data_IF_238500650773
#
_entry.id   IF_238500650773
#
_cell.length_a   1.000
_cell.length_b   1.000
_cell.length_c   1.000
_cell.angle_alpha   90.00
_cell.angle_beta   90.00
_cell.angle_gamma   90.00
#
_symmetry.space_group_name_H-M   'P 1'
#
loop_
_entity.id
_entity.type
_entity.pdbx_description
1 polymer ?
#
# COMPACT_ATOMS: atom_id res chain seq x y z
N UNK A 1 -1.45 9.84 6.44
CA UNK A 1 0.30 9.91 5.47
C UNK A 1 0.95 10.92 6.10
N UNK A 2 2.13 9.82 6.63
CA UNK A 2 3.49 10.85 6.78
C UNK A 2 4.71 11.00 6.05
N UNK A 3 4.98 12.11 5.85
CA UNK A 3 6.80 12.41 4.59
C UNK A 3 7.57 12.43 5.77
N UNK A 4 8.72 11.37 5.32
CA UNK A 4 9.61 11.58 6.16
C UNK A 4 11.13 12.38 4.83
N UNK A 5 11.99 12.84 5.41
CA UNK A 5 12.89 13.44 4.93
C UNK A 5 13.87 12.30 4.07
N UNK A 6 14.53 12.46 3.28
CA UNK A 6 15.19 11.61 2.78
C UNK A 6 16.41 11.19 3.39
N UNK A 7 16.42 10.07 3.48
CA UNK A 7 17.71 9.38 4.14
C UNK A 7 19.47 9.51 3.89
N UNK A 8 20.26 9.79 4.71
CA UNK A 8 21.69 10.03 3.99
C UNK A 8 22.57 8.71 3.27
N UNK A 9 22.16 8.14 3.10
CA UNK A 9 22.29 6.99 2.53
C UNK A 9 21.57 6.97 0.85
N UNK A 10 20.52 7.33 0.79
CA UNK A 10 19.95 7.71 -0.81
C UNK A 10 20.48 9.22 -0.97
N UNK A 11 20.30 10.36 0.03
CA UNK A 11 21.01 11.46 -0.16
C UNK A 11 22.22 11.34 -1.10
N UNK A 12 23.01 10.62 -0.80
CA UNK A 12 24.70 10.25 -1.21
C UNK A 12 24.40 9.56 -2.62
N UNK A 13 23.30 8.93 -2.94
CA UNK A 13 23.52 8.18 -4.60
C UNK A 13 22.26 9.46 -5.17
N UNK A 14 22.19 10.65 -5.03
CA UNK A 14 21.85 11.68 -6.01
C UNK A 14 22.51 12.50 -6.08
N UNK A 15 22.64 12.88 -7.53
CA UNK A 15 24.24 13.67 -8.10
C UNK A 15 23.29 15.02 -8.78
N UNK A 16 22.05 15.09 -8.72
CA UNK A 16 21.02 16.40 -9.37
C UNK A 16 19.83 16.15 -8.45
N UNK A 17 19.60 17.51 -7.98
CA UNK A 17 18.12 17.78 -8.07
C UNK A 17 16.99 17.31 -8.22
N UNK A 18 17.18 16.88 -9.53
CA UNK A 18 16.51 16.68 -10.36
C UNK A 18 16.30 15.13 -10.74
N UNK A 19 17.29 14.57 -9.85
CA UNK A 19 17.06 12.77 -9.97
C UNK A 19 15.83 12.33 -9.24
N UNK A 20 16.10 10.89 -10.05
CA UNK A 20 14.57 10.61 -9.02
C UNK A 20 15.07 9.83 -7.91
N UNK A 21 13.71 10.11 -6.87
CA UNK A 21 14.51 9.56 -5.60
C UNK A 21 13.63 8.58 -5.11
N UNK A 22 14.04 7.22 -4.94
CA UNK A 22 13.01 6.01 -4.22
C UNK A 22 12.64 6.17 -3.04
N UNK A 23 11.53 5.69 -3.44
CA UNK A 23 10.13 5.69 -2.06
C UNK A 23 9.75 4.34 -1.87
N UNK A 24 9.86 4.50 -0.23
CA UNK A 24 9.36 2.54 0.39
C UNK A 24 7.71 3.18 -0.12
N UNK A 25 7.50 3.97 0.33
CA UNK A 25 5.75 3.80 -0.04
C UNK A 25 5.21 5.42 -0.54
N UNK A 26 3.99 5.36 -1.79
CA UNK A 26 3.65 6.47 -1.96
C UNK A 26 2.26 6.70 -1.59
N UNK A 27 1.90 8.84 -1.40
CA UNK A 27 0.49 8.85 -0.92
C UNK A 27 -0.35 7.81 -1.91
N UNK A 28 -0.60 7.79 -3.02
CA UNK A 28 -1.50 6.87 -4.02
C UNK A 28 -2.18 7.54 -4.98
N UNK A 29 -2.98 9.05 -4.51
CA UNK A 29 -3.92 9.99 -5.32
C UNK A 29 -2.94 10.14 -6.67
N UNK A 30 -1.79 10.32 -6.56
CA UNK A 30 -0.80 10.94 -7.85
C UNK A 30 0.19 10.28 -8.09
N UNK A 31 0.15 9.58 -9.52
CA UNK A 31 1.34 8.86 -9.94
C UNK A 31 1.03 8.39 -11.41
N UNK A 32 2.24 8.07 -12.11
CA UNK A 32 2.11 7.48 -13.57
C UNK A 32 2.74 6.02 -13.19
N UNK A 33 1.99 4.92 -14.18
CA UNK A 33 2.66 3.84 -14.74
C UNK A 33 1.94 2.79 -15.44
N UNK A 34 3.04 2.25 -16.25
CA UNK A 34 2.90 1.95 -17.34
C UNK A 34 1.64 0.91 -17.47
N UNK A 35 0.74 0.54 -18.47
CA UNK A 35 -0.43 0.65 -17.89
C UNK A 35 -0.12 -1.42 -18.36
N UNK A 36 0.78 -1.84 -18.88
CA UNK A 36 0.78 -3.41 -18.92
C UNK A 36 1.61 -3.67 -17.38
N UNK A 37 2.40 -3.25 -17.07
CA UNK A 37 2.84 -3.28 -16.02
C UNK A 37 2.10 -3.28 -14.88
N UNK A 38 0.79 -2.21 -14.71
CA UNK A 38 0.27 -2.03 -13.74
C UNK A 38 -0.59 -3.34 -13.84
N UNK A 39 -1.27 -3.97 -15.23
CA UNK A 39 -2.04 -5.05 -15.21
C UNK A 39 -1.27 -6.44 -14.75
N UNK A 40 -0.25 -6.05 -15.21
CA UNK A 40 0.92 -7.66 -14.23
C UNK A 40 0.83 -7.80 -13.47
N UNK A 41 1.04 -6.49 -12.42
CA UNK A 41 1.45 -6.44 -11.13
C UNK A 41 -0.41 -7.05 -10.86
N UNK A 42 -2.03 -7.14 -11.56
CA UNK A 42 -2.82 -7.65 -11.20
C UNK A 42 -3.94 -6.28 -10.72
N UNK A 43 -3.07 -5.49 -11.11
CA UNK A 43 -4.12 -4.24 -10.61
C UNK A 43 -4.80 -4.10 -9.20
N UNK A 44 -5.15 -3.41 -8.52
CA UNK A 44 -5.88 -2.57 -7.41
C UNK A 44 -6.54 -3.98 -6.72
N UNK A 45 -6.06 -4.29 -5.73
CA UNK A 45 -7.00 -5.72 -4.91
C UNK A 45 -8.79 -5.15 -5.08
N UNK A 46 -9.94 -5.60 -5.65
CA UNK A 46 -11.02 -5.18 -5.92
C UNK A 46 -11.51 -5.50 -4.51
N UNK A 47 -11.16 -6.49 -3.29
CA UNK A 47 -11.78 -6.43 -2.22
C UNK A 47 -11.12 -5.51 -1.26
N UNK A 48 -10.81 -4.05 -1.33
CA UNK A 48 -10.28 -3.05 -1.36
C UNK A 48 -11.46 -2.58 -1.01
N UNK A 49 -12.09 -1.74 -0.22
CA UNK A 49 -13.49 -1.01 0.34
C UNK A 49 -13.34 0.68 0.56
N UNK A 50 -14.07 1.50 -0.33
CA UNK A 50 -14.48 2.69 -0.47
C UNK A 50 -12.54 3.80 -0.82
N UNK A 51 -12.04 3.60 0.61
CA UNK A 51 -11.04 4.57 0.63
C UNK A 51 -9.72 3.76 1.82
N UNK A 52 -8.46 3.79 1.59
CA UNK A 52 -7.50 3.58 2.19
C UNK A 52 -6.71 2.17 2.05
N UNK A 53 -5.52 1.65 2.06
CA UNK A 53 -5.03 0.53 2.05
C UNK A 53 -4.40 0.58 0.53
N UNK A 54 -4.87 1.02 -1.02
CA UNK A 54 -4.68 0.70 -1.99
C UNK A 54 -2.90 1.48 -1.94
N UNK A 55 -3.33 2.41 -1.52
CA UNK A 55 -1.61 2.90 -1.74
C UNK A 55 -0.49 2.57 -0.83
N UNK A 56 -0.48 1.54 -0.28
CA UNK A 56 0.48 0.52 0.45
C UNK A 56 0.54 -0.59 -0.52
N UNK A 57 -0.51 -0.97 -0.75
CA UNK A 57 -0.56 -2.36 -1.49
C UNK A 57 0.45 -2.57 -2.64
N UNK A 58 0.00 -1.29 -3.71
CA UNK A 58 0.43 -0.99 -5.00
C UNK A 58 2.08 -0.74 -4.56
N UNK A 59 2.55 -0.26 -3.87
CA UNK A 59 4.12 0.18 -3.26
C UNK A 59 4.85 -0.98 -2.92
N UNK A 60 3.80 -2.14 -1.90
CA UNK A 60 4.73 -2.99 -1.87
C UNK A 60 4.48 -4.38 -3.05
N UNK A 61 3.36 -4.56 -3.50
CA UNK A 61 3.73 -5.15 -4.99
C UNK A 61 4.47 -4.70 -5.84
N UNK A 62 4.62 -3.60 -6.15
CA UNK A 62 5.85 -2.91 -6.98
C UNK A 62 7.02 -3.25 -6.16
N UNK A 63 7.58 -3.25 -5.20
CA UNK A 63 8.98 -3.32 -4.63
C UNK A 63 9.02 -4.70 -4.61
N UNK A 64 8.11 -5.81 -4.19
CA UNK A 64 8.43 -7.08 -3.75
C UNK A 64 8.40 -7.83 -5.13
N UNK A 65 7.63 -7.17 -6.21
CA UNK A 65 7.51 -8.29 -7.54
C UNK A 65 8.56 -7.20 -8.39
N UNK A 66 9.49 -6.97 -8.18
CA UNK A 66 10.54 -6.22 -9.36
C UNK A 66 10.56 -4.55 -9.81
N UNK A 67 9.37 -4.22 -9.56
CA UNK A 67 9.67 -2.80 -9.72
C UNK A 67 10.12 -1.86 -8.90
N UNK A 68 9.92 -0.93 -9.40
CA UNK A 68 10.51 0.47 -8.13
C UNK A 68 9.67 1.84 -7.99
N UNK A 69 9.36 2.05 -6.68
CA UNK A 69 9.03 3.44 -7.06
C UNK A 69 9.28 4.67 -6.57
N UNK A 70 9.06 5.95 -6.90
CA UNK A 70 10.22 6.95 -7.28
C UNK A 70 9.56 8.12 -7.16
N UNK A 71 9.71 9.46 -6.59
CA UNK A 71 9.27 10.31 -6.55
C UNK A 71 10.01 11.09 -7.48
N UNK A 72 9.79 11.98 -8.50
CA UNK A 72 10.26 12.71 -9.69
C UNK A 72 10.28 14.09 -9.37
N UNK A 73 11.51 14.71 -8.59
CA UNK A 73 11.55 16.08 -8.12
C UNK A 73 11.21 17.35 -9.28
N UNK A 74 11.29 16.72 -10.72
CA UNK A 74 10.65 17.88 -11.36
C UNK A 74 9.60 17.84 -11.91
N UNK A 75 8.55 16.94 -11.53
CA UNK A 75 7.40 16.42 -11.94
C UNK A 75 6.46 17.34 -10.64
N UNK A 76 5.92 18.69 -10.37
CA UNK A 76 5.12 19.08 -9.81
C UNK A 76 3.61 18.73 -9.95
N UNK A 77 2.98 18.42 -8.92
CA UNK A 77 1.40 18.62 -8.99
C UNK A 77 0.98 19.09 -7.86
N UNK A 78 -0.09 20.40 -7.63
CA UNK A 78 0.00 20.69 -6.39
C UNK A 78 -1.48 19.92 -6.15
N UNK A 79 -1.63 19.66 -4.82
CA UNK A 79 -2.78 18.67 -4.35
C UNK A 79 -3.83 19.68 -3.09
N UNK A 80 -4.57 19.80 -2.79
CA UNK A 80 -5.32 20.62 -1.79
C UNK A 80 -5.78 19.42 -0.73
N UNK A 81 -5.25 19.76 0.75
CA UNK A 81 -5.19 18.82 1.70
C UNK A 81 -6.32 19.15 2.64
N UNK A 82 -7.44 18.28 2.74
CA UNK A 82 -7.84 18.21 3.47
C UNK A 82 -8.00 17.97 5.03
N UNK A 83 -8.40 18.89 5.74
CA UNK A 83 -8.73 18.32 7.17
C UNK A 83 -9.54 17.14 7.35
N UNK A 84 -10.87 16.93 6.75
CA UNK A 84 -11.89 16.10 6.63
C UNK A 84 -11.89 15.10 5.62
N UNK A 85 -12.60 13.92 5.32
CA UNK A 85 -12.96 13.79 4.42
C UNK A 85 -14.43 14.08 4.07
N UNK A 86 -14.58 14.22 2.87
CA UNK A 86 -16.19 14.87 2.47
C UNK A 86 -16.70 13.37 2.19
N UNK A 87 -16.48 12.72 2.10
CA UNK A 87 -17.19 11.42 2.43
C UNK A 87 -18.21 10.63 3.40
N UNK A 88 -19.59 10.02 3.02
CA UNK A 88 -20.60 9.82 4.16
C UNK A 88 -19.72 8.31 4.27
N UNK A 89 -19.03 7.53 5.06
CA UNK A 89 -18.87 6.54 5.44
C UNK A 89 -20.40 5.79 6.05
N UNK A 90 -20.22 4.59 5.66
CA UNK A 90 -21.16 3.61 5.99
C UNK A 90 -21.39 3.25 8.03
N UNK A 91 -22.06 3.57 8.16
CA UNK A 91 -21.75 3.69 9.92
C UNK A 91 -21.95 1.82 10.12
N UNK A 92 -20.80 1.39 11.22
CA UNK A 92 -20.98 0.42 11.56
C UNK A 92 -19.40 -1.10 11.13
N UNK A 93 -19.10 -0.12 9.79
CA UNK A 93 -18.13 -0.67 9.31
C UNK A 93 -16.69 0.11 9.48
N UNK A 94 -15.54 -0.50 9.81
CA UNK A 94 -14.31 -0.01 10.11
C UNK A 94 -13.50 -0.41 8.44
N UNK A 95 -13.79 0.34 7.75
CA UNK A 95 -13.21 -0.03 6.11
C UNK A 95 -11.66 0.38 6.61
N UNK A 96 -11.42 0.90 6.99
CA UNK A 96 -9.98 1.40 7.35
C UNK A 96 -8.96 0.33 7.92
N UNK A 97 -9.44 -0.94 8.80
CA UNK A 97 -9.09 -1.47 9.53
C UNK A 97 -9.50 -2.87 8.96
N UNK A 98 -10.46 -3.09 7.88
CA UNK A 98 -10.37 -4.07 7.25
C UNK A 98 -9.58 -4.18 5.80
N UNK A 99 -9.49 -3.17 4.96
CA UNK A 99 -8.20 -2.74 3.72
C UNK A 99 -7.01 -3.03 4.60
N UNK A 100 -6.52 -2.15 5.96
CA UNK A 100 -5.19 -2.72 6.28
C UNK A 100 -5.16 -4.61 6.64
N UNK A 101 -6.34 -4.76 7.28
CA UNK A 101 -5.73 -6.54 7.30
C UNK A 101 -5.64 -7.44 6.03
N UNK A 102 -6.27 -6.73 5.22
CA UNK A 102 -6.41 -7.70 4.13
C UNK A 102 -4.60 -7.51 3.37
N UNK A 103 -4.40 -5.86 3.30
CA UNK A 103 -2.40 -6.10 2.74
C UNK A 103 -2.02 -6.38 3.41
N UNK A 104 -2.02 -6.23 5.16
CA UNK A 104 -1.02 -7.13 6.28
C UNK A 104 -1.10 -8.76 5.93
N UNK A 105 -2.26 -9.65 5.68
CA UNK A 105 -1.99 -10.73 5.70
C UNK A 105 -1.17 -11.31 3.91
N UNK A 106 -1.54 -10.33 3.35
CA UNK A 106 -1.04 -10.64 2.14
C UNK A 106 0.32 -10.45 1.70
N UNK A 107 0.77 -9.04 2.30
CA UNK A 107 2.11 -8.33 1.77
C UNK A 107 3.09 -8.94 3.02
N UNK A 108 2.51 -8.76 4.45
CA UNK A 108 3.86 -8.73 5.56
C UNK A 108 4.21 -9.67 6.24
N UNK A 109 4.07 -11.19 5.66
CA UNK A 109 4.26 -12.46 6.18
C UNK A 109 4.37 -12.14 7.85
N UNK A 110 5.56 -12.60 8.79
CA UNK A 110 5.73 -12.69 9.98
C UNK A 110 5.39 -11.40 10.23
N UNK A 111 5.72 -10.25 9.81
CA UNK A 111 5.76 -8.24 10.06
C UNK A 111 4.52 -8.49 10.50
N UNK A 112 3.10 -8.71 10.07
CA UNK A 112 1.49 -8.68 10.10
C UNK A 112 1.30 -8.52 11.89
N UNK A 113 2.32 -9.43 12.50
CA UNK A 113 2.28 -9.28 13.90
C UNK A 113 2.35 -7.85 14.79
N UNK A 114 3.22 -7.40 14.26
CA UNK A 114 3.83 -5.82 14.35
C UNK A 114 2.30 -4.93 14.29
N UNK A 115 2.33 -5.15 13.33
CA UNK A 115 0.52 -4.49 12.73
C UNK A 115 -0.52 -4.93 13.78
N UNK A 116 -0.89 -6.31 14.05
CA UNK A 116 -1.94 -6.71 14.93
C UNK A 116 -1.59 -6.15 16.62
N UNK A 117 -0.49 -6.04 17.52
CA UNK A 117 -0.04 -5.76 18.46
C UNK A 117 -0.73 -4.44 18.47
N UNK A 118 -0.56 -3.12 17.40
CA UNK A 118 -0.80 -2.10 17.37
C UNK A 118 -2.20 -1.95 17.71
N UNK A 119 -3.16 -2.76 16.88
CA UNK A 119 -4.57 -2.54 16.64
C UNK A 119 -5.40 -3.40 17.70
N UNK A 120 -4.52 -3.79 18.62
CA UNK A 120 -5.33 -4.60 19.91
C UNK A 120 -6.06 -5.97 19.49
N UNK A 121 -5.27 -6.64 18.61
CA UNK A 121 -5.78 -7.78 17.74
C UNK A 121 -5.37 -9.02 18.42
N UNK A 122 -4.94 -9.70 19.13
CA UNK A 122 -4.22 -10.83 20.29
C UNK A 122 -4.25 -11.54 18.22
N UNK A 123 -2.99 -12.30 18.27
CA UNK A 123 -3.45 -13.30 17.42
C UNK A 123 -3.97 -14.49 17.88
N UNK A 124 -4.33 -14.80 18.87
CA UNK A 124 -4.66 -15.88 19.99
C UNK A 124 -5.85 -16.68 19.86
N UNK A 125 -6.87 -15.91 18.81
CA UNK A 125 -8.42 -16.32 18.57
C UNK A 125 -8.68 -16.41 17.32
N UNK A 126 -7.76 -16.52 16.25
CA UNK A 126 -8.92 -16.62 14.96
C UNK A 126 -7.75 -17.82 13.86
N UNK A 127 -8.22 -19.14 14.11
CA UNK A 127 -7.61 -20.38 13.50
C UNK A 127 -7.06 -19.73 12.18
N UNK A 128 -6.14 -20.29 11.66
CA UNK A 128 -5.96 -20.22 9.72
C UNK A 128 -6.83 -20.96 8.92
N UNK A 129 -8.21 -20.85 9.16
CA UNK A 129 -9.13 -22.33 8.36
C UNK A 129 -10.37 -21.60 7.21
N UNK A 130 -9.99 -19.93 6.87
CA UNK A 130 -11.20 -19.67 6.23
C UNK A 130 -10.24 -18.99 4.81
N UNK A 131 -8.91 -19.14 4.93
CA UNK A 131 -8.75 -18.23 3.51
C UNK A 131 -7.94 -19.14 2.12
N UNK A 132 -7.25 -20.37 2.96
CA UNK A 132 -6.99 -21.37 2.17
C UNK A 132 -7.69 -21.86 1.39
N UNK A 133 -8.97 -22.39 1.66
CA UNK A 133 -10.10 -22.46 1.21
C UNK A 133 -10.48 -22.00 -0.64
N UNK A 134 -9.62 -21.15 -1.08
CA UNK A 134 -10.00 -20.05 -2.54
C UNK A 134 -8.69 -19.55 -3.23
N UNK A 135 -7.43 -20.33 -3.07
CA UNK A 135 -6.57 -20.67 -3.70
C UNK A 135 -6.23 -21.59 -4.33
N UNK A 136 -7.14 -22.76 -4.39
CA UNK A 136 -6.47 -24.57 -4.78
C UNK A 136 -7.81 -24.66 -5.68
N UNK A 137 -8.95 -24.23 -6.38
CA UNK A 137 -9.90 -24.43 -7.09
C UNK A 137 -9.92 -24.23 -8.98
N UNK A 138 -8.38 -24.49 -9.13
CA UNK A 138 -8.52 -23.42 -10.34
C UNK A 138 -7.48 -24.04 -11.31
N UNK A 139 -6.94 -25.39 -10.99
CA UNK A 139 -6.21 -26.08 -11.79
C UNK A 139 -7.04 -28.13 -12.01
N UNK A 140 -8.19 -27.95 -12.82
CA UNK A 140 -8.42 -29.07 -13.27
C UNK A 140 -8.21 -29.31 -15.13
#
# INVERSE_FOLDING_TARGET
FNWHAVPSRIAKTIKSPADPVPSPTMAGGLFSISKDFFEKLGTYDNGFDIWGGENLEISFKTWMCGGRLEIIPCSHVGHIFRKRSPYKWRSGVNVLKRNSIRLAEVWLDEYKRYYYQRIGTDLVSHPLCETQGQLTSSSS
#
